data_IF_443707799651
#
_entry.id   IF_443707799651
#
_cell.length_a   1.000
_cell.length_b   1.000
_cell.length_c   1.000
_cell.angle_alpha   90.00
_cell.angle_beta   90.00
_cell.angle_gamma   90.00
#
_symmetry.space_group_name_H-M   'P 1'
#
loop_
_entity.id
_entity.type
_entity.pdbx_description
1 polymer ?
#
# COMPACT_ATOMS: atom_id res chain seq x y z
N UNK A 1 -16.02 -13.43 7.19
CA UNK A 1 -14.92 -13.67 6.79
C UNK A 1 -14.51 -12.72 5.03
N UNK A 2 -13.15 -12.12 4.95
CA UNK A 2 -12.99 -11.45 4.02
C UNK A 2 -12.48 -12.89 2.89
N UNK A 3 -13.36 -12.76 1.47
CA UNK A 3 -13.00 -13.34 0.61
C UNK A 3 -11.42 -13.03 -0.41
N UNK A 4 -10.49 -13.99 -0.11
CA UNK A 4 -9.43 -12.99 -0.80
C UNK A 4 -8.37 -13.33 -1.72
N UNK A 5 -9.67 -14.67 -2.62
CA UNK A 5 -8.57 -15.86 -3.25
C UNK A 5 -8.92 -14.96 -4.56
N UNK A 6 -7.54 -14.66 -5.11
CA UNK A 6 -6.54 -14.76 -6.12
C UNK A 6 -6.45 -13.35 -5.96
N UNK A 7 -6.42 -12.80 -4.84
CA UNK A 7 -6.03 -11.05 -4.40
C UNK A 7 -4.35 -11.04 -4.43
N UNK A 8 -3.93 -9.87 -4.66
CA UNK A 8 -2.79 -9.32 -3.42
C UNK A 8 -2.50 -8.38 -2.73
N UNK A 9 -2.36 -8.88 -1.01
CA UNK A 9 -2.54 -8.43 -0.11
C UNK A 9 -1.14 -7.69 -0.53
N UNK A 10 -1.11 -6.36 0.33
CA UNK A 10 -0.54 -5.31 0.60
C UNK A 10 -0.01 -4.88 1.71
N UNK A 11 0.95 -5.15 2.60
CA UNK A 11 1.25 -4.94 4.03
C UNK A 11 1.93 -4.47 4.50
N UNK A 12 2.02 -3.56 5.10
CA UNK A 12 3.13 -2.70 5.93
C UNK A 12 4.59 -3.46 6.72
N UNK A 13 5.30 -2.68 6.98
CA UNK A 13 6.73 -3.30 7.50
C UNK A 13 6.00 -4.10 8.46
N UNK A 14 5.40 -3.94 9.17
CA UNK A 14 5.37 -3.99 10.78
C UNK A 14 4.84 -5.39 10.87
N UNK A 15 3.77 -5.52 9.08
CA UNK A 15 2.83 -6.78 9.35
C UNK A 15 3.83 -8.36 8.28
N UNK A 16 4.95 -7.10 7.97
CA UNK A 16 6.02 -8.03 7.42
C UNK A 16 6.22 -9.33 7.87
N UNK A 17 5.34 -10.51 8.03
CA UNK A 17 5.62 -11.99 9.07
C UNK A 17 5.65 -12.98 8.15
N UNK A 18 6.29 -14.06 8.53
CA UNK A 18 5.96 -15.49 7.39
C UNK A 18 4.76 -16.31 7.51
N UNK A 19 4.20 -16.05 8.88
CA UNK A 19 3.05 -16.41 9.71
C UNK A 19 1.73 -15.99 8.52
N UNK A 20 1.76 -14.39 8.39
CA UNK A 20 0.95 -13.93 7.96
C UNK A 20 1.41 -14.15 6.35
N UNK A 21 2.47 -14.41 5.58
CA UNK A 21 2.29 -14.59 4.48
C UNK A 21 1.91 -15.81 4.03
N UNK A 22 2.19 -17.14 4.67
CA UNK A 22 1.99 -18.40 5.00
C UNK A 22 0.64 -18.61 4.85
N UNK A 23 -0.46 -17.75 5.56
CA UNK A 23 -2.26 -17.81 6.12
C UNK A 23 -2.25 -17.01 4.46
N UNK A 24 -1.51 -15.76 3.89
CA UNK A 24 -2.20 -15.36 2.53
C UNK A 24 -2.23 -16.54 1.87
N UNK A 25 -1.28 -17.05 1.46
CA UNK A 25 -0.95 -18.22 0.55
C UNK A 25 -2.04 -19.57 0.73
N UNK A 26 -1.96 -19.25 1.80
CA UNK A 26 -2.82 -20.60 2.54
C UNK A 26 -4.21 -20.20 1.84
N UNK A 27 -4.77 -19.03 1.97
CA UNK A 27 -6.26 -18.58 1.47
C UNK A 27 -6.08 -18.36 -0.09
N UNK A 28 -5.30 -18.57 -0.84
CA UNK A 28 -5.08 -19.03 -2.05
C UNK A 28 -5.28 -17.30 -2.79
N UNK A 29 -4.93 -16.40 -2.17
CA UNK A 29 -3.98 -15.07 -2.55
C UNK A 29 -2.52 -15.05 -2.52
N UNK A 30 -1.74 -13.94 -3.18
CA UNK A 30 -1.08 -13.52 -3.13
C UNK A 30 0.04 -12.00 -2.24
N UNK A 31 0.99 -12.33 -2.06
CA UNK A 31 1.31 -11.23 -1.51
C UNK A 31 2.23 -10.11 -1.90
N UNK A 32 2.45 -8.71 -1.66
CA UNK A 32 3.49 -8.21 -1.47
C UNK A 32 3.44 -7.28 -0.58
N UNK A 33 4.84 -7.31 0.17
CA UNK A 33 5.09 -7.32 1.97
C UNK A 33 6.51 -6.37 2.05
N UNK A 34 6.06 -4.89 2.51
CA UNK A 34 7.28 -3.85 2.96
C UNK A 34 8.19 -4.92 3.64
N UNK A 35 9.69 -4.36 3.48
CA UNK A 35 10.80 -5.44 4.42
C UNK A 35 11.58 -4.17 4.87
N UNK A 36 11.77 -4.28 6.24
CA UNK A 36 12.64 -3.60 7.13
C UNK A 36 13.46 -4.42 7.86
N UNK A 37 14.28 -3.33 8.55
CA UNK A 37 14.97 -3.69 9.82
C UNK A 37 14.52 -4.95 10.98
N UNK A 38 13.36 -5.09 10.70
CA UNK A 38 12.36 -5.44 11.88
C UNK A 38 12.63 -7.05 11.58
N UNK A 39 13.09 -7.25 10.87
CA UNK A 39 13.04 -8.89 10.03
C UNK A 39 14.88 -9.78 10.49
N UNK A 40 15.24 -8.90 11.48
CA UNK A 40 16.83 -9.34 11.20
C UNK A 40 17.28 -9.78 10.10
N UNK A 41 18.35 -11.15 10.23
CA UNK A 41 19.15 -11.61 9.18
C UNK A 41 18.38 -11.93 8.16
N UNK A 42 17.10 -12.17 8.03
CA UNK A 42 16.07 -12.28 6.87
C UNK A 42 16.51 -10.56 5.80
N UNK A 43 16.37 -9.62 6.36
CA UNK A 43 16.72 -8.51 5.55
C UNK A 43 18.06 -8.20 5.56
N UNK A 44 18.82 -8.48 6.64
CA UNK A 44 20.22 -8.33 5.89
C UNK A 44 20.47 -8.67 4.87
N UNK A 45 20.20 -10.22 4.47
CA UNK A 45 20.54 -10.78 3.81
C UNK A 45 20.07 -10.44 2.15
N UNK A 46 18.69 -9.81 1.95
CA UNK A 46 17.91 -9.52 1.24
C UNK A 46 18.79 -7.81 0.80
N UNK A 47 18.97 -7.43 1.88
CA UNK A 47 19.57 -6.15 1.10
C UNK A 47 20.83 -6.27 1.16
N UNK A 48 21.69 -6.74 1.38
CA UNK A 48 22.77 -6.84 1.17
C UNK A 48 23.60 -7.31 -0.19
N UNK A 49 22.36 -8.47 -0.27
CA UNK A 49 22.31 -9.45 -2.14
C UNK A 49 22.02 -8.29 -3.13
N UNK A 50 20.78 -7.48 -2.59
CA UNK A 50 20.16 -6.19 -3.77
C UNK A 50 20.84 -5.27 -3.68
N UNK A 51 21.50 -4.75 -2.55
CA UNK A 51 22.39 -3.73 -2.60
C UNK A 51 23.42 -4.53 -3.80
N UNK A 52 24.19 -5.05 -3.52
CA UNK A 52 25.99 -5.65 -4.02
C UNK A 52 25.25 -6.09 -5.53
N UNK A 53 23.90 -6.44 -6.23
CA UNK A 53 23.39 -6.50 -7.05
C UNK A 53 23.06 -5.24 -8.13
N UNK A 54 22.50 -4.11 -7.60
CA UNK A 54 22.44 -3.00 -7.95
C UNK A 54 23.72 -1.90 -8.01
N UNK A 55 25.05 -2.45 -6.83
CA UNK A 55 26.58 -1.53 -7.00
C UNK A 55 27.07 -2.34 -8.41
N UNK A 56 26.86 -3.70 -9.17
CA UNK A 56 26.93 -3.96 -9.90
C UNK A 56 26.32 -3.98 -11.32
N UNK A 57 24.47 -3.14 -11.31
CA UNK A 57 24.25 -3.22 -12.61
C UNK A 57 23.47 -4.60 -12.95
N UNK A 58 23.09 -5.46 -11.80
CA UNK A 58 22.75 -6.73 -11.91
C UNK A 58 23.01 -7.55 -12.84
N UNK A 59 24.47 -7.37 -13.64
CA UNK A 59 25.43 -8.30 -14.13
C UNK A 59 25.12 -9.79 -13.97
N UNK A 60 24.35 -10.69 -15.40
CA UNK A 60 24.97 -11.84 -15.01
C UNK A 60 23.92 -12.39 -14.13
N UNK A 61 22.80 -11.74 -13.45
CA UNK A 61 21.34 -12.22 -13.00
C UNK A 61 20.22 -11.76 -13.59
N UNK A 62 19.66 -13.09 -13.57
CA UNK A 62 18.06 -12.66 -14.31
C UNK A 62 16.89 -11.99 -13.19
N UNK A 63 16.78 -10.53 -13.92
CA UNK A 63 16.05 -9.85 -13.00
C UNK A 63 14.82 -8.96 -14.22
N UNK A 64 13.87 -9.02 -13.42
CA UNK A 64 12.92 -7.83 -14.25
C UNK A 64 13.04 -6.62 -13.54
N UNK A 65 13.16 -4.94 -14.27
CA UNK A 65 13.01 -3.99 -14.23
C UNK A 65 12.21 -2.89 -14.67
N UNK A 66 11.75 -2.20 -13.78
CA UNK A 66 11.01 -1.00 -14.39
C UNK A 66 10.95 0.25 -14.16
N UNK A 67 10.63 0.92 -14.37
CA UNK A 67 11.07 2.79 -14.09
C UNK A 67 9.34 3.46 -13.94
N UNK A 68 9.28 4.73 -13.32
CA UNK A 68 8.05 5.46 -13.16
C UNK A 68 8.12 6.92 -12.83
N UNK A 69 7.98 8.03 -13.63
CA UNK A 69 8.19 9.14 -12.93
C UNK A 69 6.86 9.98 -13.60
N UNK A 70 6.79 10.46 -12.10
CA UNK A 70 4.90 11.21 -11.46
C UNK A 70 5.68 12.54 -11.39
N UNK A 71 5.07 13.53 -12.57
CA UNK A 71 4.91 15.34 -11.97
C UNK A 71 3.48 15.58 -11.54
N UNK A 72 3.64 16.23 -10.16
CA UNK A 72 2.48 16.97 -9.83
C UNK A 72 2.70 17.84 -8.95
N UNK A 73 2.20 19.25 -9.22
CA UNK A 73 1.63 20.03 -8.44
C UNK A 73 3.28 20.86 -7.84
N UNK A 74 3.96 20.89 -9.03
CA UNK A 74 5.60 20.99 -8.69
C UNK A 74 7.24 20.10 -8.53
N UNK A 75 6.14 18.75 -7.98
CA UNK A 75 6.94 17.84 -7.29
C UNK A 75 6.79 16.66 -8.22
N UNK A 76 8.23 16.25 -8.70
CA UNK A 76 8.70 15.07 -9.86
C UNK A 76 9.27 13.82 -8.83
N UNK A 77 8.44 13.06 -9.06
CA UNK A 77 9.19 11.86 -8.56
C UNK A 77 9.64 10.81 -9.21
N UNK A 78 10.65 10.33 -9.32
CA UNK A 78 11.08 8.93 -9.99
C UNK A 78 11.39 8.32 -9.11
N UNK A 79 10.68 6.90 -9.69
CA UNK A 79 10.63 5.60 -9.43
C UNK A 79 11.42 3.93 -10.06
N UNK A 80 12.48 3.74 -9.31
CA UNK A 80 12.67 2.47 -10.27
C UNK A 80 12.82 1.33 -9.37
N UNK A 81 12.20 -0.28 -9.95
CA UNK A 81 12.17 -1.21 -9.48
C UNK A 81 12.82 -2.11 -10.04
N UNK A 82 14.07 -2.73 -9.40
CA UNK A 82 14.40 -4.34 -9.77
C UNK A 82 13.32 -5.53 -8.85
N UNK A 83 13.17 -6.73 -9.58
CA UNK A 83 12.62 -7.89 -9.07
C UNK A 83 13.61 -9.03 -9.50
N UNK A 84 13.65 -9.69 -8.37
CA UNK A 84 14.81 -10.81 -8.45
C UNK A 84 14.20 -12.10 -8.20
N UNK A 85 13.51 -13.43 -9.05
CA UNK A 85 12.56 -14.39 -8.79
C UNK A 85 13.65 -15.22 -8.44
N UNK A 86 15.17 -15.53 -8.83
CA UNK A 86 16.06 -16.16 -8.89
C UNK A 86 16.80 -16.02 -7.23
N UNK A 87 15.60 -16.45 -6.53
CA UNK A 87 16.27 -16.72 -5.10
C UNK A 87 16.22 -17.62 -4.26
N UNK A 88 16.86 -18.92 -4.97
CA UNK A 88 16.63 -20.65 -4.13
C UNK A 88 17.29 -20.50 -3.09
N UNK A 89 18.57 -19.85 -3.23
CA UNK A 89 19.22 -19.71 -2.15
C UNK A 89 18.43 -19.18 -0.85
N UNK A 90 17.87 -18.38 -0.95
CA UNK A 90 17.56 -17.47 0.16
C UNK A 90 16.39 -18.24 0.93
N UNK A 91 15.58 -19.07 0.14
CA UNK A 91 14.38 -20.08 0.77
C UNK A 91 15.29 -21.44 1.68
N UNK A 92 16.43 -21.06 0.74
CA UNK A 92 16.88 -22.79 1.93
C UNK A 92 18.26 -21.70 2.85
N UNK A 93 18.11 -20.34 2.98
CA UNK A 93 18.82 -20.06 3.66
C UNK A 93 17.82 -19.89 5.10
N UNK A 94 16.52 -19.30 4.79
CA UNK A 94 15.24 -19.27 5.63
C UNK A 94 13.85 -19.79 5.42
N UNK A 95 14.19 -21.09 5.71
CA UNK A 95 13.35 -21.80 5.18
C UNK A 95 11.67 -21.63 6.06
N UNK A 96 11.30 -20.95 7.05
CA UNK A 96 10.47 -20.50 7.30
C UNK A 96 9.80 -19.21 6.05
N UNK A 97 9.98 -19.09 5.18
CA UNK A 97 9.91 -18.10 4.40
C UNK A 97 9.89 -18.90 2.92
N UNK A 98 8.68 -20.29 2.71
CA UNK A 98 8.96 -21.10 1.86
C UNK A 98 8.34 -20.69 1.03
N UNK A 99 6.84 -19.55 0.99
CA UNK A 99 6.16 -18.78 0.19
C UNK A 99 6.34 -18.11 -0.69
N UNK A 100 8.19 -17.85 -0.24
CA UNK A 100 8.65 -16.54 -1.39
C UNK A 100 8.78 -17.27 -2.86
N UNK A 101 8.54 -15.74 -3.23
CA UNK A 101 8.34 -15.94 -4.86
C UNK A 101 9.10 -14.86 -5.46
N UNK A 102 9.61 -13.91 -5.12
CA UNK A 102 11.07 -12.82 -5.21
C UNK A 102 10.83 -11.55 -4.41
N UNK A 103 12.23 -11.19 -4.36
CA UNK A 103 12.51 -10.35 -3.69
C UNK A 103 12.69 -8.86 -4.86
N UNK A 104 12.18 -7.38 -3.90
CA UNK A 104 12.30 -6.48 -4.66
C UNK A 104 12.70 -5.48 -4.06
N UNK A 105 13.50 -4.39 -5.26
CA UNK A 105 14.27 -2.82 -4.73
C UNK A 105 13.88 -1.97 -4.91
N UNK A 106 13.36 -1.03 -4.84
CA UNK A 106 12.42 0.02 -4.76
C UNK A 106 13.60 1.45 -4.59
N UNK A 107 14.34 2.06 -5.91
CA UNK A 107 14.57 3.73 -5.68
C UNK A 107 13.76 4.82 -6.04
N UNK A 108 13.55 5.46 -5.27
CA UNK A 108 12.90 6.60 -5.44
C UNK A 108 13.82 7.92 -5.39
N UNK A 109 13.57 9.08 -6.40
CA UNK A 109 14.09 10.12 -6.59
C UNK A 109 13.10 11.49 -6.30
N UNK A 110 12.37 12.06 -5.35
CA UNK A 110 12.26 12.91 -5.49
C UNK A 110 12.51 14.64 -5.39
N UNK A 111 12.20 15.31 -6.29
CA UNK A 111 12.56 17.07 -6.28
C UNK A 111 11.51 17.47 -6.10
N UNK A 112 11.04 18.74 -5.41
CA UNK A 112 10.41 19.35 -5.03
C UNK A 112 10.88 21.09 -5.07
N UNK A 113 10.06 22.05 -5.72
CA UNK A 113 10.41 23.38 -6.08
C UNK A 113 11.04 24.16 -4.42
N UNK A 114 12.03 24.64 -4.15
CA UNK A 114 12.36 25.34 -3.24
C UNK A 114 13.23 24.24 -2.01
N UNK A 115 13.49 22.94 -2.46
CA UNK A 115 13.55 21.54 -1.82
C UNK A 115 14.97 21.36 -1.76
N UNK A 116 15.76 20.45 -1.17
CA UNK A 116 16.98 19.63 -1.51
C UNK A 116 16.44 17.83 -1.99
N UNK A 117 16.63 17.32 -3.29
CA UNK A 117 16.41 16.33 -3.35
C UNK A 117 16.42 15.57 -2.61
N UNK A 118 15.04 14.54 -2.73
CA UNK A 118 14.94 13.25 -1.90
C UNK A 118 15.34 12.25 -2.28
N UNK A 119 16.29 11.01 -1.81
CA UNK A 119 16.80 9.91 -2.31
C UNK A 119 16.10 9.05 -1.24
N UNK A 120 15.30 7.66 -1.35
CA UNK A 120 14.97 6.55 -0.67
C UNK A 120 15.03 5.20 -1.67
N UNK A 121 15.36 4.63 -0.46
CA UNK A 121 15.33 2.86 -0.77
C UNK A 121 14.84 1.72 -0.10
N UNK A 122 13.81 1.24 -0.78
CA UNK A 122 13.10 -0.04 -0.21
C UNK A 122 12.74 -1.11 -0.47
N UNK A 123 12.90 -2.19 0.73
CA UNK A 123 13.06 -3.32 -0.12
C UNK A 123 11.68 -3.84 0.03
N UNK A 124 11.07 -5.00 -0.71
CA UNK A 124 10.37 -5.59 -0.62
C UNK A 124 10.24 -7.30 -1.00
N UNK A 125 9.04 -8.04 -0.71
CA UNK A 125 9.18 -9.64 -0.73
C UNK A 125 7.79 -9.63 -1.31
N UNK A 126 7.37 -10.97 -2.25
CA UNK A 126 6.21 -11.05 -2.92
C UNK A 126 6.17 -12.76 -3.35
N UNK A 127 5.20 -13.44 -3.14
CA UNK A 127 5.17 -14.69 -2.74
C UNK A 127 4.49 -15.01 -4.92
N UNK A 128 4.83 -13.87 -5.87
CA UNK A 128 4.42 -13.91 -7.08
C UNK A 128 5.74 -14.61 -7.60
N UNK A 129 5.55 -15.49 -8.71
CA UNK A 129 6.61 -16.21 -9.66
C UNK A 129 6.66 -15.96 -10.68
N UNK A 130 5.34 -15.03 -11.21
CA UNK A 130 5.34 -14.96 -12.89
C UNK A 130 4.80 -13.43 -13.00
N UNK A 131 4.64 -12.85 -12.35
CA UNK A 131 4.55 -11.04 -12.36
C UNK A 131 5.67 -10.68 -13.08
N UNK A 132 5.36 -9.23 -13.74
CA UNK A 132 6.25 -8.21 -14.01
C UNK A 132 6.49 -7.40 -13.34
N UNK A 133 7.57 -6.89 -12.87
CA UNK A 133 8.15 -5.64 -12.52
C UNK A 133 6.80 -4.78 -12.15
N UNK A 134 6.48 -4.55 -13.30
CA UNK A 134 5.16 -3.23 -13.73
C UNK A 134 4.32 -3.77 -12.74
N UNK A 135 3.95 -5.07 -12.42
CA UNK A 135 2.44 -5.34 -11.83
C UNK A 135 3.00 -4.96 -10.61
N UNK A 136 4.14 -5.79 -9.92
CA UNK A 136 4.52 -5.63 -8.15
C UNK A 136 4.95 -4.02 -7.92
N UNK A 137 5.33 -3.23 -8.99
CA UNK A 137 5.45 -1.32 -8.93
C UNK A 137 3.84 -1.27 -8.61
N UNK A 138 2.93 -1.55 -9.45
CA UNK A 138 1.46 -1.40 -9.34
C UNK A 138 1.22 -1.42 -7.64
N UNK A 139 1.60 -3.00 -7.41
CA UNK A 139 0.92 -3.02 -5.98
C UNK A 139 1.52 -2.25 -5.16
N UNK A 140 3.00 -2.13 -5.18
CA UNK A 140 3.47 -1.51 -4.18
C UNK A 140 2.95 0.19 -4.22
N UNK A 141 2.89 0.79 -5.31
CA UNK A 141 2.15 2.13 -5.42
C UNK A 141 0.60 2.00 -4.39
N UNK A 142 -0.54 1.50 -4.54
CA UNK A 142 -1.22 0.77 -4.48
C UNK A 142 -1.54 0.46 -2.95
N UNK A 143 -0.63 0.05 -2.23
CA UNK A 143 -0.52 0.41 -1.00
C UNK A 143 -0.47 1.94 -0.26
N UNK A 144 0.34 2.65 -1.10
CA UNK A 144 0.51 4.06 -0.28
C UNK A 144 -0.67 5.09 -0.97
N UNK A 145 -1.68 4.56 -1.83
CA UNK A 145 -2.99 4.98 -1.87
C UNK A 145 -3.89 4.73 -0.47
N UNK A 146 -3.51 3.76 0.14
CA UNK A 146 -4.85 3.48 1.34
C UNK A 146 -4.29 4.75 2.47
N UNK A 147 -3.13 4.69 2.50
CA UNK A 147 -2.68 5.88 3.62
C UNK A 147 -3.20 7.31 3.49
N UNK A 148 -2.81 7.92 2.02
CA UNK A 148 -3.15 8.76 1.28
C UNK A 148 -5.20 8.57 0.85
N UNK A 149 -5.75 7.84 0.39
CA UNK A 149 -7.07 7.86 0.01
C UNK A 149 -7.98 7.77 1.09
N UNK A 150 -7.38 7.02 2.48
CA UNK A 150 -8.29 6.68 3.78
C UNK A 150 -8.06 7.33 4.97
N UNK A 151 -6.38 7.12 5.29
CA UNK A 151 -5.95 8.23 6.43
C UNK A 151 -6.34 9.46 6.43
N UNK A 152 -5.57 9.73 5.50
CA UNK A 152 -5.25 11.37 5.58
C UNK A 152 -7.08 11.76 5.40
N UNK A 153 -7.90 10.96 4.14
CA UNK A 153 -9.16 11.58 4.68
C UNK A 153 -9.94 11.89 5.69
N UNK A 154 -9.48 10.88 6.52
CA UNK A 154 -10.16 10.61 7.59
C UNK A 154 -9.47 11.72 8.74
N UNK A 155 -8.48 12.01 8.64
CA UNK A 155 -7.66 12.88 9.59
C UNK A 155 -8.04 14.54 9.03
N UNK A 156 -8.27 14.40 7.55
CA UNK A 156 -8.52 16.07 7.22
C UNK A 156 -9.99 16.39 7.04
N UNK A 157 -10.79 14.95 6.46
CA UNK A 157 -12.03 16.01 6.37
C UNK A 157 -13.28 15.55 7.52
N UNK A 158 -12.73 14.06 7.99
CA UNK A 158 -13.41 14.03 9.80
C UNK A 158 -12.82 14.50 10.52
N UNK A 159 -11.76 14.80 10.76
CA UNK A 159 -10.97 15.37 11.93
C UNK A 159 -10.82 14.61 12.93
N UNK A 160 -10.17 13.51 12.55
CA UNK A 160 -10.30 11.90 13.49
C UNK A 160 -9.12 12.32 14.83
N UNK A 161 -8.16 12.75 14.27
CA UNK A 161 -6.79 13.21 15.07
C UNK A 161 -7.09 14.26 16.50
N UNK A 162 -8.13 15.21 15.99
CA UNK A 162 -8.53 16.19 16.89
C UNK A 162 -9.28 16.00 17.83
N UNK A 163 -10.32 14.20 17.60
CA UNK A 163 -11.26 14.12 18.46
C UNK A 163 -10.77 13.28 19.46
N UNK A 164 -11.23 13.96 21.18
CA UNK A 164 -10.53 13.76 22.46
C UNK A 164 -11.68 12.79 22.67
N UNK A 165 -11.74 11.71 21.96
CA UNK A 165 -13.00 10.36 22.39
C UNK A 165 -12.01 9.62 23.37
N UNK A 166 -12.48 9.55 24.86
CA UNK A 166 -11.34 8.28 25.72
C UNK A 166 -12.15 7.53 26.87
N UNK A 167 -13.40 7.55 26.47
CA UNK A 167 -14.27 6.59 27.32
C UNK A 167 -14.60 5.57 26.47
N UNK A 168 -14.62 4.08 27.18
CA UNK A 168 -15.28 3.35 26.65
C UNK A 168 -14.71 2.75 24.94
N UNK A 169 -15.65 2.07 24.15
CA UNK A 169 -15.60 2.36 22.73
C UNK A 169 -15.93 3.09 21.82
N UNK A 170 -15.64 4.38 22.72
CA UNK A 170 -16.15 5.20 21.48
C UNK A 170 -15.36 5.67 20.75
N UNK A 171 -14.13 5.70 20.76
CA UNK A 171 -12.95 6.48 19.36
C UNK A 171 -13.55 4.72 18.44
N UNK A 172 -13.48 3.10 18.90
CA UNK A 172 -13.42 2.99 18.03
C UNK A 172 -14.56 2.70 16.99
N UNK A 173 -15.89 2.99 18.03
CA UNK A 173 -17.39 3.17 17.00
C UNK A 173 -17.41 4.10 16.06
N UNK A 174 -16.62 5.71 16.68
CA UNK A 174 -17.05 6.59 15.66
C UNK A 174 -15.34 6.22 14.37
N UNK A 175 -14.28 5.72 14.84
CA UNK A 175 -13.97 5.17 13.66
C UNK A 175 -14.38 4.35 12.35
N UNK A 176 -15.20 3.29 12.70
CA UNK A 176 -15.73 2.54 11.79
C UNK A 176 -17.04 3.61 11.02
N UNK A 177 -17.50 3.92 11.97
CA UNK A 177 -18.80 4.94 11.22
C UNK A 177 -18.01 6.33 10.77
N UNK A 178 -17.10 7.18 10.26
CA UNK A 178 -16.40 7.69 9.91
C UNK A 178 -16.08 6.59 8.68
N UNK A 179 -15.50 5.84 8.61
CA UNK A 179 -15.10 4.91 7.45
C UNK A 179 -16.13 4.35 6.34
N UNK A 180 -17.30 4.13 7.03
CA UNK A 180 -18.62 3.88 6.13
C UNK A 180 -19.27 5.15 5.65
N UNK A 181 -18.91 6.37 6.76
CA UNK A 181 -19.39 7.71 5.85
C UNK A 181 -18.80 8.19 4.60
N UNK A 182 -17.41 7.71 4.82
CA UNK A 182 -16.32 8.37 3.89
C UNK A 182 -16.43 7.03 2.28
N UNK A 183 -17.05 6.31 3.08
CA UNK A 183 -17.21 5.34 1.61
C UNK A 183 -18.79 5.60 1.15
N UNK A 184 -19.58 5.75 1.27
CA UNK A 184 -20.39 6.51 0.75
C UNK A 184 -20.43 8.18 0.22
N UNK A 185 -19.68 8.79 0.66
CA UNK A 185 -19.64 9.96 0.33
C UNK A 185 -18.61 10.01 -1.21
N UNK A 186 -17.50 9.22 -1.23
CA UNK A 186 -16.91 8.67 -1.95
C UNK A 186 -17.30 7.54 -2.80
N UNK A 187 -18.46 7.06 -2.97
CA UNK A 187 -19.71 6.55 -3.63
C UNK A 187 -20.45 7.66 -4.35
N UNK A 188 -21.19 8.27 -3.53
CA UNK A 188 -22.09 9.38 -4.41
C UNK A 188 -20.83 10.04 -5.16
N UNK A 189 -21.37 10.11 -6.91
CA UNK A 189 -20.84 10.50 -8.13
C UNK A 189 -21.43 11.76 -8.28
N UNK A 190 -22.60 12.33 -7.78
CA UNK A 190 -23.50 13.22 -8.79
C UNK A 190 -22.86 14.51 -8.37
N UNK A 191 -22.00 15.14 -6.87
CA UNK A 191 -21.68 16.39 -7.05
C UNK A 191 -20.59 16.01 -6.89
N UNK A 192 -19.29 16.57 -7.72
CA UNK A 192 -18.17 16.83 -7.67
C UNK A 192 -17.42 17.85 -7.23
N UNK A 193 -17.84 17.55 -5.62
CA UNK A 193 -17.07 18.50 -5.36
C UNK A 193 -15.98 17.35 -4.13
N UNK A 194 -15.26 17.74 -3.37
CA UNK A 194 -14.36 17.30 -2.05
C UNK A 194 -14.73 16.92 -1.28
N UNK A 195 -15.05 15.66 -0.05
CA UNK A 195 -15.35 14.99 0.35
C UNK A 195 -15.64 15.45 1.62
N UNK A 196 -15.16 16.73 2.59
CA UNK A 196 -15.36 18.12 3.16
C UNK A 196 -16.23 18.24 2.96
N UNK A 197 -16.81 19.19 1.63
CA UNK A 197 -17.67 19.75 1.17
C UNK A 197 -18.75 18.43 1.16
N UNK A 198 -19.13 17.83 0.57
CA UNK A 198 -20.41 17.08 0.60
C UNK A 198 -20.60 16.00 1.62
N UNK A 199 -19.87 16.16 2.97
CA UNK A 199 -20.24 16.32 4.18
C UNK A 199 -21.07 16.93 4.62
N UNK A 200 -20.32 18.72 4.61
CA UNK A 200 -21.09 19.42 4.57
C UNK A 200 -22.56 20.05 4.04
N UNK A 201 -22.49 19.74 3.25
CA UNK A 201 -24.15 19.39 1.95
C UNK A 201 -24.82 18.60 2.30
N UNK A 202 -24.03 17.39 2.59
CA UNK A 202 -25.59 16.25 2.64
C UNK A 202 -25.97 16.62 4.96
N UNK A 203 -24.85 17.10 5.66
CA UNK A 203 -25.37 18.22 6.98
C UNK A 203 -26.20 19.05 6.70
N UNK A 204 -26.41 19.78 5.71
CA UNK A 204 -27.18 20.93 5.46
C UNK A 204 -28.57 20.75 4.11
N UNK A 205 -28.55 19.66 3.76
CA UNK A 205 -29.99 19.65 2.68
C UNK A 205 -30.63 17.98 2.88
N UNK A 206 -31.36 17.65 3.52
CA UNK A 206 -31.32 16.13 3.78
C UNK A 206 -31.92 15.50 2.64
N UNK A 207 -32.37 15.97 1.40
CA UNK A 207 -32.24 15.30 -0.10
C UNK A 207 -31.06 14.52 -0.04
N UNK A 208 -29.89 15.62 -0.04
CA UNK A 208 -28.79 15.15 -0.60
C UNK A 208 -27.70 13.95 0.45
N UNK A 209 -28.25 14.47 1.43
CA UNK A 209 -28.01 13.22 3.09
C UNK A 209 -28.59 11.87 2.36
N UNK A 210 -29.64 11.83 2.28
CA UNK A 210 -30.65 10.93 1.73
C UNK A 210 -30.14 9.75 0.17
N UNK A 211 -30.32 10.72 -0.45
CA UNK A 211 -29.29 10.40 -1.48
C UNK A 211 -27.33 9.47 -1.83
N UNK A 212 -26.86 10.22 -0.45
CA UNK A 212 -25.50 9.84 -0.08
C UNK A 212 -26.15 8.38 1.01
N UNK A 213 -26.71 8.24 1.66
CA UNK A 213 -27.48 6.96 2.76
C UNK A 213 -28.03 6.05 1.44
N UNK A 214 -28.64 6.06 0.55
CA UNK A 214 -28.60 5.10 -0.54
C UNK A 214 -27.79 4.86 -1.45
N UNK A 215 -26.42 5.56 -1.67
CA UNK A 215 -25.60 5.05 -2.81
C UNK A 215 -25.25 3.19 -2.27
N UNK A 216 -25.51 3.04 -3.74
CA UNK A 216 -24.98 1.42 -3.66
C UNK A 216 -26.24 0.83 -3.41
N UNK A 217 -27.18 1.20 -2.67
CA UNK A 217 -28.97 0.38 -2.84
C UNK A 217 -29.39 0.54 -3.88
N UNK A 218 -29.10 -0.32 -4.69
CA UNK A 218 -29.70 -0.83 -6.22
C UNK A 218 -31.18 -1.28 -5.40
N UNK A 219 -32.38 -0.05 -5.52
CA UNK A 219 -33.85 -1.25 -5.62
C UNK A 219 -33.94 -2.03 -6.17
N UNK A 220 -34.48 -2.96 -5.01
CA UNK A 220 -35.16 -4.51 -5.64
C UNK A 220 -36.00 -4.09 -6.18
#
# INVERSE_FOLDING_TARGET
>A
MLDIEGSTVTIDAMGCQYKIADQIVGEQADYVLALKGNQGEFHDDIKDFLDTQLAKGFRGLPHAKTQDTEGDHGRIEQRQLWLVNDISWLRERHPQWYTLGGIAVVESWREEQGKSESYARRYYITSHRDKSADFIAGAIRSHGHIENKLHWQLDVSFGEDSQRLRSGHAAENIALVNKIALNLLKNEKTVKVGVKTKRQKAGWDNGYMLKVLTVGFTSV
#
